data_IF_210211466575
#
_entry.id   IF_210211466575
#
_cell.length_a   1.000
_cell.length_b   1.000
_cell.length_c   1.000
_cell.angle_alpha   90.00
_cell.angle_beta   90.00
_cell.angle_gamma   90.00
#
_symmetry.space_group_name_H-M   'P 1'
#
loop_
_entity.id
_entity.type
_entity.pdbx_description
1 polymer ?
#
# COMPACT_ATOMS: atom_id res chain seq x y z
N UNK A 1 22.66 -11.59 -16.76
CA UNK A 1 21.15 -12.31 -16.68
C UNK A 1 21.50 -13.18 -15.47
N UNK A 2 20.92 -12.06 -14.07
CA UNK A 2 20.78 -12.91 -13.22
C UNK A 2 19.76 -14.05 -13.07
N UNK A 3 20.38 -15.26 -12.70
CA UNK A 3 19.87 -16.30 -12.44
C UNK A 3 18.78 -16.11 -11.12
N UNK A 4 17.37 -16.01 -11.65
CA UNK A 4 16.43 -16.04 -10.47
C UNK A 4 17.08 -17.01 -9.33
N UNK A 5 17.05 -16.99 -8.39
CA UNK A 5 17.56 -18.20 -7.35
C UNK A 5 15.80 -19.14 -6.99
N UNK A 6 16.04 -20.50 -7.16
CA UNK A 6 14.72 -21.16 -7.01
C UNK A 6 14.68 -21.47 -5.64
N UNK A 7 15.34 -20.76 -4.79
CA UNK A 7 15.17 -21.14 -3.44
C UNK A 7 14.87 -19.59 -2.63
N UNK A 8 14.23 -19.15 -3.66
CA UNK A 8 13.91 -17.47 -2.91
C UNK A 8 12.40 -17.51 -2.12
N UNK A 9 11.91 -17.93 -1.53
CA UNK A 9 10.66 -17.61 -1.29
C UNK A 9 9.82 -15.74 -1.68
N UNK A 10 8.92 -16.02 -2.06
CA UNK A 10 7.89 -14.84 -2.41
C UNK A 10 6.47 -14.92 -1.17
N UNK A 11 6.63 -13.89 -0.72
CA UNK A 11 5.37 -13.40 0.04
C UNK A 11 4.83 -12.49 -0.35
N UNK A 12 3.43 -13.10 -1.15
CA UNK A 12 2.40 -11.51 -1.17
C UNK A 12 1.40 -11.34 -0.34
N UNK A 13 2.42 -10.05 0.29
CA UNK A 13 1.61 -9.00 1.23
C UNK A 13 0.52 -8.10 1.15
N UNK A 14 0.32 -8.05 0.03
CA UNK A 14 -0.73 -7.22 -0.64
C UNK A 14 -2.00 -7.67 -0.11
N UNK A 15 -2.63 -6.73 0.26
CA UNK A 15 -4.19 -6.68 0.35
C UNK A 15 -5.18 -7.11 -1.01
N UNK A 16 -6.22 -7.85 -0.86
CA UNK A 16 -7.09 -8.27 -1.47
C UNK A 16 -7.73 -7.32 -2.02
N UNK A 17 -8.12 -7.45 -2.97
CA UNK A 17 -8.71 -5.69 -4.11
C UNK A 17 -10.11 -6.56 -4.31
N UNK A 18 -11.18 -6.52 -3.79
CA UNK A 18 -12.33 -6.85 -3.49
C UNK A 18 -13.73 -5.41 -3.56
N UNK A 19 -14.70 -5.64 -4.43
CA UNK A 19 -15.46 -4.48 -4.56
C UNK A 19 -16.28 -3.74 -3.16
N UNK A 20 -15.99 -2.19 -2.76
CA UNK A 20 -16.36 -1.91 -1.64
C UNK A 20 -17.43 -2.14 -0.82
N UNK A 21 -18.28 -2.67 -1.93
CA UNK A 21 -19.97 -2.74 -1.78
C UNK A 21 -20.51 -4.33 -1.42
N UNK A 22 -19.18 -5.22 -1.23
CA UNK A 22 -19.40 -6.99 -1.00
C UNK A 22 -18.98 -6.60 0.42
N UNK A 23 -19.00 -7.87 0.81
CA UNK A 23 -18.28 -8.23 2.35
C UNK A 23 -17.25 -8.67 2.15
N UNK A 24 -16.71 -7.89 3.53
CA UNK A 24 -14.90 -7.90 3.22
C UNK A 24 -14.39 -6.76 2.01
N UNK A 25 -15.23 -5.95 1.33
CA UNK A 25 -14.81 -5.11 0.45
C UNK A 25 -13.26 -4.58 1.09
N UNK A 26 -12.87 -3.57 -0.17
CA UNK A 26 -12.20 -2.81 0.34
C UNK A 26 -12.34 -1.44 1.15
N UNK A 27 -11.81 -1.24 2.24
CA UNK A 27 -12.14 0.01 2.82
C UNK A 27 -11.05 1.33 2.49
N UNK A 28 -11.94 2.31 1.83
CA UNK A 28 -11.45 3.58 1.17
C UNK A 28 -11.49 4.47 2.09
N UNK A 29 -10.73 5.77 2.10
CA UNK A 29 -10.74 6.97 2.73
C UNK A 29 -12.31 7.68 2.68
N UNK A 30 -12.81 8.19 3.15
CA UNK A 30 -14.40 8.32 3.26
C UNK A 30 -14.15 9.63 2.54
N UNK A 31 -15.17 9.44 1.30
CA UNK A 31 -15.28 10.60 0.46
C UNK A 31 -14.55 10.41 -0.56
N UNK A 32 -13.55 9.42 -1.22
CA UNK A 32 -12.92 8.92 -2.04
C UNK A 32 -13.35 7.98 -2.69
N UNK A 33 -13.08 7.57 -4.36
CA UNK A 33 -13.26 6.73 -5.63
C UNK A 33 -13.66 5.08 -4.50
N UNK A 34 -14.82 4.79 -4.83
CA UNK A 34 -15.09 3.39 -4.04
C UNK A 34 -14.25 2.36 -5.29
N UNK A 35 -13.77 1.33 -4.79
CA UNK A 35 -13.44 -0.01 -5.66
C UNK A 35 -14.30 -0.80 -6.35
N UNK A 36 -14.71 -0.64 -7.56
CA UNK A 36 -15.91 -1.28 -8.42
C UNK A 36 -14.93 -1.92 -9.02
N UNK A 37 -15.60 -3.20 -9.09
CA UNK A 37 -15.37 -4.28 -10.75
C UNK A 37 -16.89 -4.85 -11.16
N UNK A 38 -16.87 -4.93 -12.34
CA UNK A 38 -17.78 -5.54 -13.15
C UNK A 38 -17.21 -6.17 -14.58
N UNK A 39 -18.07 -6.85 -14.78
CA UNK A 39 -17.74 -8.06 -16.02
C UNK A 39 -18.16 -7.31 -17.16
N UNK A 40 -17.51 -6.87 -17.79
CA UNK A 40 -17.60 -6.40 -19.36
C UNK A 40 -18.12 -7.89 -20.45
N UNK A 41 -17.46 -8.54 -20.36
CA UNK A 41 -17.59 -10.23 -21.40
C UNK A 41 -17.26 -11.27 -20.08
N UNK A 42 -18.63 -11.89 -20.75
CA UNK A 42 -18.89 -13.42 -20.16
C UNK A 42 -18.56 -14.23 -20.93
N UNK A 43 -18.15 -15.42 -20.92
CA UNK A 43 -18.34 -16.68 -21.27
C UNK A 43 -19.31 -17.29 -21.14
N UNK A 44 -20.26 -17.22 -20.10
CA UNK A 44 -21.65 -17.94 -19.92
C UNK A 44 -22.37 -16.97 -20.98
N UNK A 45 -22.16 -15.73 -20.96
CA UNK A 45 -23.19 -14.91 -22.02
C UNK A 45 -22.40 -15.34 -23.63
N UNK A 46 -21.80 -16.21 -24.24
CA UNK A 46 -20.85 -17.08 -24.99
C UNK A 46 -19.54 -15.64 -25.81
N UNK A 47 -18.99 -14.85 -25.14
CA UNK A 47 -17.83 -14.95 -24.95
C UNK A 47 -16.73 -15.25 -25.31
N UNK A 48 -15.75 -15.33 -26.18
CA UNK A 48 -14.61 -16.13 -25.96
C UNK A 48 -13.83 -16.22 -24.72
N UNK A 49 -13.91 -14.76 -24.13
CA UNK A 49 -13.15 -14.36 -22.70
C UNK A 49 -13.83 -13.99 -22.17
N UNK A 50 -13.28 -14.08 -20.55
CA UNK A 50 -13.80 -13.00 -19.41
C UNK A 50 -12.81 -11.76 -19.58
N UNK A 51 -13.79 -10.63 -19.45
CA UNK A 51 -12.94 -8.92 -19.27
C UNK A 51 -13.64 -8.34 -18.35
N UNK A 52 -13.16 -7.73 -17.20
CA UNK A 52 -13.61 -6.55 -16.28
C UNK A 52 -13.25 -5.64 -16.81
N UNK A 53 -13.71 -4.41 -16.05
CA UNK A 53 -13.58 -3.02 -15.70
C UNK A 53 -13.08 -2.75 -14.21
N UNK A 54 -12.09 -2.39 -13.89
CA UNK A 54 -12.18 -1.70 -12.65
C UNK A 54 -12.37 0.06 -12.88
N UNK A 55 -12.80 0.48 -11.59
CA UNK A 55 -12.70 1.64 -11.33
C UNK A 55 -12.56 1.74 -9.31
N UNK A 56 -11.38 2.18 -9.07
CA UNK A 56 -10.55 2.39 -8.39
C UNK A 56 -10.08 3.76 -7.67
N UNK A 57 -9.93 4.41 -6.67
CA UNK A 57 -8.99 5.52 -6.26
C UNK A 57 -7.48 4.92 -6.48
N UNK A 58 -6.57 5.54 -6.58
CA UNK A 58 -5.26 5.32 -6.87
C UNK A 58 -4.41 5.36 -5.73
N UNK A 59 -5.04 5.36 -4.32
CA UNK A 59 -4.91 5.11 -3.16
C UNK A 59 -5.74 3.70 -2.34
N UNK A 60 -6.15 2.96 -3.40
CA UNK A 60 -6.85 1.92 -3.00
C UNK A 60 -5.72 0.82 -2.63
N UNK A 61 -6.22 -0.20 -1.83
CA UNK A 61 -4.88 -0.99 -1.29
C UNK A 61 -3.92 -0.94 -1.13
N UNK A 62 -2.65 -2.12 -1.32
CA UNK A 62 -1.13 -1.74 -1.04
C UNK A 62 -0.86 -1.28 -2.52
N UNK A 63 -0.30 0.04 -2.22
CA UNK A 63 0.39 0.81 -3.12
C UNK A 63 1.30 2.26 -2.94
N UNK A 64 1.84 2.81 -4.09
CA UNK A 64 2.88 3.62 -3.63
C UNK A 64 3.07 4.90 -4.01
N UNK A 65 2.47 5.89 -3.31
CA UNK A 65 2.27 7.04 -3.72
C UNK A 65 3.53 8.10 -4.57
N UNK A 66 2.77 8.27 -5.47
CA UNK A 66 3.64 9.05 -6.65
C UNK A 66 4.30 10.57 -5.34
N UNK A 67 5.09 11.56 -6.00
CA UNK A 67 6.12 12.82 -5.11
C UNK A 67 4.55 13.56 -5.73
N UNK A 68 4.16 13.12 -6.90
CA UNK A 68 2.80 14.20 -7.40
C UNK A 68 1.42 14.55 -6.36
N UNK A 69 1.70 13.19 -5.29
CA UNK A 69 0.65 13.20 -4.70
C UNK A 69 0.42 14.64 -3.77
N UNK A 70 1.66 15.05 -2.81
CA UNK A 70 1.67 16.10 -2.48
C UNK A 70 2.67 16.94 -2.65
N UNK A 71 2.95 17.57 -4.06
CA UNK A 71 3.78 18.67 -4.54
C UNK A 71 3.34 18.98 -5.76
N UNK A 72 2.82 19.83 -6.58
CA UNK A 72 1.84 20.09 -7.98
C UNK A 72 2.88 19.98 -9.11
N UNK A 73 4.18 19.83 -8.87
CA UNK A 73 5.24 20.28 -9.48
C UNK A 73 6.33 18.92 -9.49
N UNK A 74 5.85 18.07 -8.91
CA UNK A 74 6.78 16.47 -8.52
C UNK A 74 6.67 16.02 -9.99
N UNK A 75 7.36 14.73 -10.20
CA UNK A 75 6.90 13.53 -10.53
C UNK A 75 5.91 13.06 -10.36
N UNK A 76 5.15 12.39 -11.28
CA UNK A 76 3.94 11.53 -11.51
C UNK A 76 4.67 9.80 -10.84
N UNK A 77 3.99 8.79 -11.15
CA UNK A 77 4.49 7.60 -10.72
C UNK A 77 5.31 6.73 -11.74
N UNK A 78 5.09 7.36 -13.05
CA UNK A 78 5.44 6.64 -14.27
C UNK A 78 6.91 7.15 -14.43
N UNK A 79 7.24 8.25 -13.58
CA UNK A 79 8.56 8.85 -14.12
C UNK A 79 9.32 8.41 -12.41
N UNK A 80 8.72 8.05 -11.30
CA UNK A 80 9.57 7.03 -10.23
C UNK A 80 10.53 6.03 -10.66
N UNK A 81 11.68 6.03 -10.14
CA UNK A 81 12.39 4.71 -10.42
C UNK A 81 11.86 3.71 -9.54
N UNK A 82 12.32 2.42 -10.13
CA UNK A 82 12.27 1.29 -9.00
C UNK A 82 13.15 1.02 -7.57
N UNK A 83 13.84 1.61 -7.56
CA UNK A 83 14.72 1.59 -6.52
C UNK A 83 14.55 1.62 -5.32
N UNK A 84 13.50 2.72 -4.85
CA UNK A 84 12.77 2.91 -3.60
C UNK A 84 12.30 1.50 -3.21
N UNK A 85 11.39 1.04 -3.74
CA UNK A 85 10.68 -0.29 -3.74
C UNK A 85 11.40 -1.60 -3.95
N UNK A 86 12.65 -1.76 -4.15
CA UNK A 86 13.48 -2.86 -4.31
C UNK A 86 14.41 -2.87 -3.62
N UNK A 87 14.46 -4.49 -2.83
CA UNK A 87 15.72 -4.63 -2.06
C UNK A 87 15.63 -4.82 -0.96
N UNK A 88 16.63 -4.72 0.25
CA UNK A 88 16.39 -5.18 1.87
C UNK A 88 15.69 -3.97 2.66
N UNK A 89 15.20 -4.18 3.48
CA UNK A 89 14.18 -3.22 4.11
C UNK A 89 14.73 -3.53 5.96
N UNK A 90 14.22 -2.71 6.15
CA UNK A 90 14.40 -2.51 7.89
C UNK A 90 12.55 -2.92 8.16
N UNK A 91 12.22 -3.31 9.16
CA UNK A 91 10.88 -3.40 9.31
C UNK A 91 10.78 -3.32 10.82
N UNK A 92 10.50 -2.16 10.95
CA UNK A 92 10.15 -1.49 12.40
C UNK A 92 8.32 -1.36 13.26
N UNK A 93 8.56 -2.37 14.66
CA UNK A 93 7.20 -2.53 14.90
C UNK A 93 6.86 -1.49 15.88
N UNK A 94 6.18 -1.02 15.40
CA UNK A 94 5.33 0.43 15.70
C UNK A 94 3.92 0.17 16.52
N UNK A 95 3.67 -0.63 16.71
CA UNK A 95 2.15 -1.42 17.17
C UNK A 95 1.94 -0.58 18.15
N UNK A 96 3.08 -0.28 19.06
CA UNK A 96 2.25 0.29 20.23
C UNK A 96 2.14 1.84 20.29
N UNK A 97 2.37 2.19 19.72
CA UNK A 97 2.17 3.91 18.70
C UNK A 97 0.73 3.99 18.44
N UNK A 98 -0.38 4.03 19.17
CA UNK A 98 -1.88 4.04 19.05
C UNK A 98 -2.03 5.51 18.43
N UNK A 99 -2.92 5.52 17.31
CA UNK A 99 -3.63 6.86 17.55
C UNK A 99 -2.88 7.87 17.22
N UNK A 100 -1.86 8.03 17.01
CA UNK A 100 -0.75 9.03 16.41
C UNK A 100 0.22 9.64 15.70
N UNK A 101 1.31 10.12 15.82
CA UNK A 101 2.36 10.37 14.43
C UNK A 101 3.77 9.33 15.63
N UNK A 102 4.13 8.49 14.67
CA UNK A 102 6.05 7.91 15.28
C UNK A 102 6.79 8.94 14.94
N UNK A 103 7.13 9.16 15.80
CA UNK A 103 8.37 9.96 15.94
C UNK A 103 9.68 9.71 16.69
N UNK A 104 10.74 10.55 16.10
CA UNK A 104 12.18 9.87 16.41
C UNK A 104 12.70 9.34 17.59
N UNK A 105 11.61 9.49 18.92
CA UNK A 105 11.96 9.02 19.98
C UNK A 105 11.43 7.93 20.15
N UNK A 106 10.29 7.31 18.94
CA UNK A 106 9.70 5.67 19.31
C UNK A 106 10.86 5.02 18.45
N UNK A 107 11.98 5.17 17.19
CA UNK A 107 12.29 4.73 16.84
C UNK A 107 13.65 3.91 17.83
N UNK A 108 14.01 2.78 17.23
CA UNK A 108 14.66 2.08 18.09
C UNK A 108 16.59 2.53 17.12
N UNK A 109 17.65 2.46 17.77
CA UNK A 109 18.91 2.94 17.34
C UNK A 109 18.88 2.09 15.79
N UNK A 110 19.06 2.91 14.95
CA UNK A 110 19.00 2.62 13.44
C UNK A 110 19.82 2.84 12.63
N UNK A 111 21.44 1.86 12.38
CA UNK A 111 22.82 2.54 12.62
C UNK A 111 22.65 2.87 10.22
N UNK A 112 21.93 2.45 9.62
CA UNK A 112 21.65 2.80 8.16
C UNK A 112 20.31 1.77 7.79
N UNK A 113 19.48 2.37 7.07
CA UNK A 113 18.57 1.52 6.10
C UNK A 113 18.94 2.46 4.73
N UNK A 114 18.01 1.55 3.88
CA UNK A 114 17.80 2.15 3.00
C UNK A 114 16.27 2.09 2.52
N UNK A 115 15.89 1.04 3.43
CA UNK A 115 14.54 1.22 3.24
C UNK A 115 13.57 0.77 4.83
N UNK A 116 13.16 1.81 5.21
CA UNK A 116 12.16 1.20 6.54
C UNK A 116 10.85 1.03 6.10
N UNK A 117 10.30 -0.47 6.87
CA UNK A 117 9.05 -0.46 6.79
C UNK A 117 8.52 -0.31 8.19
N UNK A 118 6.93 0.38 8.56
CA UNK A 118 6.53 0.78 9.69
C UNK A 118 5.66 -0.54 10.04
N UNK A 119 5.17 -1.33 10.91
CA UNK A 119 4.03 -2.25 10.94
C UNK A 119 3.57 -0.93 12.35
N UNK A 120 2.18 -1.14 12.00
CA UNK A 120 1.46 0.18 12.75
C UNK A 120 0.44 -0.51 13.13
N UNK A 121 0.03 -2.15 12.75
CA UNK A 121 -1.39 -2.58 13.30
C UNK A 121 -0.43 -4.13 13.59
N UNK A 122 -1.36 -4.79 14.89
CA UNK A 122 -0.79 -6.25 15.32
C UNK A 122 -1.73 -7.10 14.29
N UNK A 123 -3.43 -6.09 13.85
CA UNK A 123 -3.75 -6.82 12.79
C UNK A 123 -4.98 -5.81 12.04
N UNK A 124 -4.64 -5.78 10.25
CA UNK A 124 -5.11 -4.94 9.80
C UNK A 124 -6.53 -5.28 9.46
N UNK A 125 -7.06 -3.86 9.90
CA UNK A 125 -8.73 -3.51 9.74
C UNK A 125 -9.04 -3.96 8.16
N UNK A 126 -9.95 -5.07 8.03
CA UNK A 126 -10.21 -5.19 6.58
C UNK A 126 -11.70 -4.53 6.29
N UNK A 127 -12.27 -4.66 6.94
CA UNK A 127 -13.74 -4.90 7.23
C UNK A 127 -14.41 -3.25 7.29
N UNK A 128 -13.35 -2.16 7.69
CA UNK A 128 -14.13 -0.58 7.32
C UNK A 128 -12.83 -0.35 7.45
N UNK A 129 -13.10 1.57 7.37
CA UNK A 129 -11.81 2.48 7.16
C UNK A 129 -11.30 2.72 8.84
N UNK A 130 -10.29 2.43 9.11
CA UNK A 130 -10.02 2.88 10.50
C UNK A 130 -9.47 4.70 10.40
N UNK A 131 -10.07 5.13 10.54
CA UNK A 131 -9.69 6.88 10.87
C UNK A 131 -8.90 7.34 12.09
N UNK A 132 -8.23 6.28 12.95
CA UNK A 132 -7.61 6.53 14.19
C UNK A 132 -6.16 5.52 13.72
N UNK A 133 -5.83 5.72 12.37
CA UNK A 133 -4.44 4.88 12.09
C UNK A 133 -3.29 5.79 12.10
N UNK A 134 -2.19 5.27 12.82
CA UNK A 134 -0.78 5.56 12.81
C UNK A 134 0.06 6.57 11.49
N UNK A 135 0.33 7.35 11.86
CA UNK A 135 0.84 8.25 10.53
C UNK A 135 2.44 8.30 10.97
N UNK A 136 3.24 8.67 9.95
CA UNK A 136 4.65 9.31 10.82
C UNK A 136 4.54 10.68 10.64
N UNK A 137 5.75 11.27 11.37
CA UNK A 137 5.41 12.95 11.54
C UNK A 137 6.79 13.02 10.82
N UNK A 138 6.99 14.63 10.21
CA UNK A 138 7.50 15.46 9.37
C UNK A 138 9.01 15.17 9.95
N UNK A 139 9.10 15.21 11.06
CA UNK A 139 10.48 15.21 11.80
C UNK A 139 11.01 13.98 11.61
N UNK A 140 10.33 13.09 11.42
CA UNK A 140 10.81 11.29 11.75
C UNK A 140 11.16 11.19 10.10
N UNK A 141 10.61 11.84 8.97
CA UNK A 141 10.63 11.66 7.99
C UNK A 141 12.21 11.75 7.25
N UNK A 142 12.31 13.30 8.14
CA UNK A 142 13.83 13.64 7.37
C UNK A 142 14.43 12.98 7.96
N UNK A 143 14.43 12.84 9.55
CA UNK A 143 15.62 11.92 10.30
C UNK A 143 15.73 10.77 9.74
N UNK A 144 15.00 9.81 9.01
CA UNK A 144 15.16 8.88 8.23
C UNK A 144 16.17 9.16 6.50
#
# INVERSE_FOLDING_TARGET
MSSWRSDRRIWDISQTLRPTNEQGGLPVWPGDTQFAFERTWTMEDGSPVNVGRMTMSTHSGTHGDAPLHYSQTAPDIASVALDPYLGECLVIDATDVSGGAISVGDLPHIESADRVLFRTFTRFPHDEWDGDFTAIDAETIEWL
#
